data_IF_684948636725
#
_entry.id   IF_684948636725
#
_cell.length_a   1.000
_cell.length_b   1.000
_cell.length_c   1.000
_cell.angle_alpha   90.00
_cell.angle_beta   90.00
_cell.angle_gamma   90.00
#
_symmetry.space_group_name_H-M   'P 1'
#
loop_
_entity.id
_entity.type
_entity.pdbx_description
1 polymer ?
#
# COMPACT_ATOMS: atom_id res chain seq x y z
N UNK A 1 -26.69 33.91 0.55
CA UNK A 1 -26.99 32.15 1.19
C UNK A 1 -26.11 32.05 1.45
N UNK A 2 -25.91 31.61 2.80
CA UNK A 2 -25.02 31.26 3.66
C UNK A 2 -24.47 29.75 3.96
N UNK A 3 -24.55 29.27 3.25
CA UNK A 3 -23.97 27.62 3.04
C UNK A 3 -22.26 27.12 3.22
N UNK A 4 -21.25 28.61 3.09
CA UNK A 4 -20.12 28.06 3.45
C UNK A 4 -19.32 27.33 4.50
N UNK A 5 -20.03 27.54 5.74
CA UNK A 5 -19.20 26.77 6.77
C UNK A 5 -19.40 25.42 6.77
N UNK A 6 -20.77 25.08 6.63
CA UNK A 6 -21.05 23.40 6.82
C UNK A 6 -20.63 22.89 5.79
N UNK A 7 -20.47 23.13 4.43
CA UNK A 7 -19.62 22.41 3.53
C UNK A 7 -18.47 22.15 3.81
N UNK A 8 -17.56 23.14 4.26
CA UNK A 8 -16.42 23.21 4.39
C UNK A 8 -16.18 21.94 5.56
N UNK A 9 -16.90 22.41 6.65
CA UNK A 9 -16.70 21.24 7.57
C UNK A 9 -17.05 19.68 7.02
N UNK A 10 -17.96 19.39 6.42
CA UNK A 10 -18.09 18.00 6.06
C UNK A 10 -17.05 17.60 5.20
N UNK A 11 -16.74 18.96 3.97
CA UNK A 11 -15.27 18.28 3.11
C UNK A 11 -13.97 18.12 4.25
N UNK A 12 -14.11 18.86 5.30
CA UNK A 12 -13.04 18.35 6.15
C UNK A 12 -13.41 17.10 6.58
N UNK A 13 -14.12 16.31 6.76
CA UNK A 13 -14.25 15.32 7.73
C UNK A 13 -14.38 14.05 6.60
N UNK A 14 -14.30 14.59 5.40
CA UNK A 14 -14.19 13.74 4.26
C UNK A 14 -12.62 13.77 4.05
N UNK A 15 -12.15 14.85 4.02
CA UNK A 15 -10.57 14.86 3.93
C UNK A 15 -9.91 14.44 4.85
N UNK A 16 -10.29 13.69 6.65
CA UNK A 16 -9.85 12.39 7.27
C UNK A 16 -10.38 11.41 7.14
N UNK A 17 -11.14 11.28 6.48
CA UNK A 17 -11.48 9.12 5.94
C UNK A 17 -11.14 8.71 4.41
N UNK A 18 -10.34 10.15 3.79
CA UNK A 18 -10.02 9.67 2.32
C UNK A 18 -8.92 10.67 2.09
N UNK A 19 -7.78 10.55 2.44
CA UNK A 19 -6.35 11.48 2.38
C UNK A 19 -5.95 11.54 1.22
N UNK A 20 -6.46 11.19 0.25
CA UNK A 20 -6.05 11.33 -0.72
C UNK A 20 -6.78 12.66 -1.41
N UNK A 21 -8.36 13.01 -1.01
CA UNK A 21 -9.03 14.38 -0.93
C UNK A 21 -8.10 15.87 -0.90
N UNK A 22 -8.25 16.41 -2.12
CA UNK A 22 -7.91 17.62 -2.00
C UNK A 22 -8.60 18.97 -2.48
N UNK A 23 -9.38 19.67 -1.56
CA UNK A 23 -10.06 20.66 -1.38
C UNK A 23 -9.78 21.84 -2.21
N UNK A 24 -10.33 22.28 -3.21
CA UNK A 24 -9.72 23.56 -3.89
C UNK A 24 -10.77 24.63 -3.11
N UNK A 25 -10.26 25.49 -2.52
CA UNK A 25 -11.16 26.79 -2.16
C UNK A 25 -10.91 27.75 -3.28
N UNK A 26 -12.00 28.54 -3.77
CA UNK A 26 -11.84 29.70 -4.29
C UNK A 26 -12.85 30.59 -3.62
N UNK A 27 -12.15 32.15 -3.07
CA UNK A 27 -12.82 33.16 -2.59
C UNK A 27 -13.11 32.61 -1.15
N UNK A 28 -13.32 31.80 -0.21
CA UNK A 28 -13.43 31.37 0.88
C UNK A 28 -14.78 30.36 0.61
N UNK A 29 -14.82 29.71 -0.63
CA UNK A 29 -16.00 28.70 -0.83
C UNK A 29 -15.45 27.20 -1.72
N UNK A 30 -15.81 25.89 -0.97
CA UNK A 30 -15.23 25.23 -1.68
C UNK A 30 -15.83 24.87 -3.08
N UNK A 31 -15.07 25.03 -3.96
CA UNK A 31 -15.29 25.33 -5.71
C UNK A 31 -15.44 23.33 -6.39
N UNK A 32 -14.36 23.15 -6.06
CA UNK A 32 -13.45 21.79 -6.80
C UNK A 32 -13.19 20.76 -5.86
N UNK A 33 -13.21 19.66 -6.22
CA UNK A 33 -12.67 18.30 -5.63
C UNK A 33 -11.40 17.91 -6.23
N UNK A 34 -10.36 17.82 -5.61
CA UNK A 34 -9.28 17.12 -6.42
C UNK A 34 -8.92 15.71 -5.97
N UNK A 35 -8.24 15.04 -6.78
CA UNK A 35 -7.54 13.46 -5.87
C UNK A 35 -6.49 14.07 -6.53
N UNK A 36 -5.29 13.67 -4.95
CA UNK A 36 -4.16 13.86 -5.25
C UNK A 36 -3.12 12.74 -5.82
N UNK A 37 -3.79 11.47 -6.00
CA UNK A 37 -3.03 10.49 -6.57
C UNK A 37 -3.36 10.38 -7.96
N UNK A 38 -4.45 10.21 -8.36
CA UNK A 38 -4.78 10.86 -9.76
C UNK A 38 -3.84 11.64 -10.57
N UNK A 39 -3.88 13.07 -9.35
CA UNK A 39 -3.31 14.35 -10.03
C UNK A 39 -1.67 14.06 -10.28
N UNK A 40 -1.26 13.26 -9.42
CA UNK A 40 0.38 13.21 -9.19
C UNK A 40 0.64 12.21 -10.39
N UNK A 41 -0.32 11.19 -10.70
CA UNK A 41 0.05 10.27 -11.89
C UNK A 41 -0.43 10.28 -13.33
N UNK A 42 -0.97 11.76 -13.59
CA UNK A 42 -1.75 12.30 -14.51
C UNK A 42 -2.37 11.54 -15.42
N UNK A 43 -3.47 11.01 -14.68
CA UNK A 43 -4.27 10.06 -15.47
C UNK A 43 -5.68 10.67 -15.93
N UNK A 44 -6.02 10.09 -16.99
CA UNK A 44 -7.32 11.25 -18.33
C UNK A 44 -8.72 10.77 -17.15
N UNK A 45 -8.39 11.23 -16.20
CA UNK A 45 -10.20 11.83 -15.62
C UNK A 45 -10.58 12.88 -15.04
N UNK A 46 -11.69 13.66 -14.69
CA UNK A 46 -11.81 14.75 -14.39
C UNK A 46 -11.19 15.19 -12.66
N UNK A 47 -11.04 13.66 -12.01
CA UNK A 47 -10.33 14.32 -10.39
C UNK A 47 -9.26 14.21 -10.62
N UNK A 48 -8.40 14.21 -11.83
CA UNK A 48 -6.85 14.87 -11.82
C UNK A 48 -6.66 16.00 -12.53
N UNK A 49 -7.40 16.35 -13.35
CA UNK A 49 -7.46 17.71 -14.19
C UNK A 49 -8.19 18.70 -13.71
N UNK A 50 -9.24 19.32 -13.52
CA UNK A 50 -9.76 20.40 -12.93
C UNK A 50 -10.26 20.25 -11.73
N UNK A 51 -10.38 19.29 -11.79
CA UNK A 51 -11.41 18.49 -10.25
C UNK A 51 -13.18 18.58 -10.39
N UNK A 52 -13.74 17.82 -9.91
CA UNK A 52 -14.92 17.67 -9.79
C UNK A 52 -15.57 19.00 -9.16
N UNK A 53 -16.76 19.39 -9.80
CA UNK A 53 -17.17 20.52 -9.16
C UNK A 53 -18.63 19.86 -8.12
N UNK A 54 -18.89 18.27 -8.27
CA UNK A 54 -19.66 17.44 -7.80
C UNK A 54 -19.21 17.06 -6.19
N UNK A 55 -19.59 18.06 -5.55
CA UNK A 55 -19.22 18.19 -4.22
C UNK A 55 -20.34 17.52 -3.24
N UNK A 56 -20.30 16.01 -3.41
CA UNK A 56 -20.98 15.33 -2.99
C UNK A 56 -20.59 13.71 -2.40
N UNK A 57 -21.01 13.16 -1.07
CA UNK A 57 -20.68 12.22 -0.78
C UNK A 57 -19.81 11.22 -1.49
N UNK A 58 -21.46 10.68 -2.48
CA UNK A 58 -21.25 9.86 -2.91
C UNK A 58 -20.36 9.88 -4.48
N UNK A 59 -19.99 10.89 -4.79
CA UNK A 59 -18.99 11.41 -5.75
C UNK A 59 -17.43 10.49 -5.17
N UNK A 60 -17.51 11.04 -4.42
CA UNK A 60 -16.22 10.87 -3.58
C UNK A 60 -16.08 8.98 -2.93
N UNK A 61 -16.84 8.67 -2.93
CA UNK A 61 -17.00 7.18 -2.80
C UNK A 61 -17.00 6.54 -3.95
N UNK A 62 -17.89 6.68 -5.06
CA UNK A 62 -17.88 5.97 -6.14
C UNK A 62 -16.22 6.71 -7.16
N UNK A 63 -15.45 7.32 -6.55
CA UNK A 63 -13.95 7.86 -7.58
C UNK A 63 -13.33 6.53 -6.46
N UNK A 64 -13.33 6.88 -5.46
CA UNK A 64 -12.60 6.01 -4.46
C UNK A 64 -12.34 4.29 -5.03
N UNK A 65 -14.07 4.11 -5.23
CA UNK A 65 -14.05 2.61 -5.87
C UNK A 65 -13.59 2.30 -7.84
N UNK A 66 -13.01 3.46 -7.93
CA UNK A 66 -12.89 3.28 -10.01
C UNK A 66 -12.04 2.77 -9.55
N UNK A 67 -11.55 2.15 -10.84
CA UNK A 67 -10.27 1.80 -11.73
C UNK A 67 -8.87 2.33 -11.51
N UNK A 68 -9.54 3.52 -11.77
CA UNK A 68 -8.69 4.30 -12.22
C UNK A 68 -7.75 4.62 -10.88
N UNK A 69 -8.79 5.25 -9.97
CA UNK A 69 -8.16 5.69 -8.54
C UNK A 69 -7.48 4.81 -7.95
N UNK A 70 -7.75 3.17 -7.73
CA UNK A 70 -7.46 2.11 -7.30
C UNK A 70 -6.10 2.03 -8.02
N UNK A 71 -5.77 2.22 -9.48
CA UNK A 71 -4.66 1.95 -10.17
C UNK A 71 -3.79 3.44 -9.47
N UNK A 72 -4.26 4.29 -9.38
CA UNK A 72 -3.24 5.39 -9.07
C UNK A 72 -2.76 5.37 -7.26
N UNK A 73 -3.85 4.60 -6.60
CA UNK A 73 -3.77 4.41 -4.86
C UNK A 73 -2.36 3.29 -5.11
N UNK A 74 -2.62 1.88 -6.29
CA UNK A 74 -1.87 1.41 -5.48
C UNK A 74 -0.27 1.88 -6.42
N UNK A 75 -0.37 2.72 -6.67
CA UNK A 75 1.00 3.13 -7.56
C UNK A 75 1.66 4.12 -6.47
N UNK A 76 1.00 4.96 -5.90
CA UNK A 76 0.93 5.91 -4.81
C UNK A 76 1.06 5.59 -3.41
N UNK A 77 1.12 4.29 -3.31
CA UNK A 77 1.40 3.15 -1.68
C UNK A 77 3.04 2.30 -2.64
N UNK A 78 3.15 1.79 -3.71
CA UNK A 78 4.56 1.14 -3.67
C UNK A 78 5.28 2.29 -4.03
N UNK A 79 5.36 3.74 -4.28
CA UNK A 79 5.93 5.02 -4.32
C UNK A 79 6.24 5.15 -3.31
N UNK A 80 5.38 5.33 -2.15
CA UNK A 80 5.71 5.83 -0.70
C UNK A 80 6.09 4.60 0.15
N UNK A 81 6.10 3.46 -0.26
CA UNK A 81 7.24 2.10 0.33
C UNK A 81 8.70 2.34 0.05
N UNK A 82 8.46 2.52 -0.94
CA UNK A 82 9.81 3.27 -1.72
C UNK A 82 10.53 4.40 -0.91
N UNK A 83 9.75 5.26 -0.54
CA UNK A 83 10.08 6.31 0.65
C UNK A 83 9.93 6.52 1.95
N UNK A 84 9.45 5.35 2.38
CA UNK A 84 9.31 5.57 3.99
C UNK A 84 10.17 3.94 4.21
N UNK A 85 11.01 3.55 3.50
CA UNK A 85 12.30 2.28 3.59
C UNK A 85 13.37 3.52 4.12
N UNK A 86 13.39 4.92 3.14
CA UNK A 86 14.42 6.27 3.61
C UNK A 86 14.12 6.68 5.04
N UNK A 87 13.22 6.63 5.45
CA UNK A 87 12.96 7.58 6.48
C UNK A 87 13.15 7.35 7.77
N UNK A 88 12.66 5.71 8.02
CA UNK A 88 13.03 5.10 9.56
C UNK A 88 13.59 4.62 10.25
N UNK A 89 15.27 4.67 9.38
CA UNK A 89 16.20 3.30 9.40
C UNK A 89 17.19 4.68 10.33
N UNK A 90 16.91 5.70 11.16
CA UNK A 90 17.80 6.53 12.21
C UNK A 90 17.74 5.14 13.62
N UNK A 91 19.33 4.08 12.89
CA UNK A 91 19.75 3.32 13.88
C UNK A 91 20.07 2.01 13.36
N UNK A 92 20.78 1.90 13.36
CA UNK A 92 21.34 0.20 12.71
C UNK A 92 21.01 0.05 11.38
N UNK A 93 22.43 0.17 10.83
CA UNK A 93 22.94 -1.02 9.57
C UNK A 93 21.89 -0.59 8.16
N UNK A 94 23.32 0.09 7.39
CA UNK A 94 22.56 0.61 5.84
C UNK A 94 22.13 -1.14 5.31
N UNK A 95 20.74 -1.44 5.10
CA UNK A 95 20.56 -1.92 4.03
C UNK A 95 20.14 -1.32 2.80
N UNK A 96 20.82 -2.03 2.13
CA UNK A 96 20.86 -2.22 0.11
C UNK A 96 19.52 -2.49 -0.18
N UNK A 97 18.55 -1.62 -0.37
CA UNK A 97 17.25 -2.03 -1.04
C UNK A 97 17.13 -2.85 -2.10
N UNK A 98 18.09 -3.32 -2.51
CA UNK A 98 17.43 -4.74 -3.63
C UNK A 98 17.49 -5.84 -2.88
N UNK A 99 15.52 -5.91 -2.68
CA UNK A 99 14.97 -7.09 -2.43
C UNK A 99 15.28 -8.07 -3.99
N UNK A 100 16.84 -8.98 -3.60
CA UNK A 100 17.09 -9.89 -4.14
C UNK A 100 16.05 -11.08 -4.66
N UNK A 101 16.25 -11.24 -6.47
CA UNK A 101 14.98 -12.47 -6.56
C UNK A 101 15.09 -13.14 -5.37
N UNK A 102 16.25 -13.74 -5.16
CA UNK A 102 16.46 -14.68 -3.85
C UNK A 102 15.48 -14.16 -2.57
N UNK A 103 15.63 -13.51 -2.07
CA UNK A 103 14.68 -12.90 -1.32
C UNK A 103 13.23 -12.91 -1.52
N UNK A 104 12.60 -12.74 -2.65
CA UNK A 104 11.64 -13.27 -2.82
C UNK A 104 10.93 -14.54 -2.98
N UNK A 105 11.82 -15.49 -3.38
CA UNK A 105 11.88 -16.64 -3.82
C UNK A 105 11.86 -17.02 -2.16
N UNK A 106 12.49 -16.77 -1.25
CA UNK A 106 12.34 -17.50 0.03
C UNK A 106 11.08 -16.63 0.88
N UNK A 107 10.57 -15.62 0.58
CA UNK A 107 9.32 -14.75 0.99
C UNK A 107 8.37 -16.16 0.54
N UNK A 108 8.33 -16.20 -1.44
CA UNK A 108 7.19 -17.02 -1.47
C UNK A 108 6.59 -18.31 -0.68
N UNK A 109 7.99 -18.94 -0.57
CA UNK A 109 8.05 -20.50 0.07
C UNK A 109 7.55 -20.17 1.19
N UNK A 110 7.65 -19.57 2.28
CA UNK A 110 7.02 -19.30 3.46
C UNK A 110 6.00 -19.60 3.27
N UNK A 111 5.39 -18.03 2.47
CA UNK A 111 4.13 -17.89 2.43
C UNK A 111 3.34 -19.14 2.12
N UNK A 112 3.57 -19.48 0.96
CA UNK A 112 2.99 -20.96 0.40
C UNK A 112 2.74 -22.12 1.40
N UNK A 113 3.70 -21.90 2.51
CA UNK A 113 4.21 -23.23 3.58
C UNK A 113 2.88 -22.75 4.71
N UNK A 114 3.10 -21.31 5.16
CA UNK A 114 1.65 -20.86 6.12
C UNK A 114 0.56 -20.72 5.73
N UNK A 115 0.21 -20.43 4.02
CA UNK A 115 -1.27 -20.41 3.40
C UNK A 115 -1.45 -22.09 3.26
N UNK A 116 -0.84 -23.10 3.55
CA UNK A 116 -1.67 -24.66 3.43
C UNK A 116 -0.96 -25.24 4.58
N UNK A 117 -1.31 -24.59 5.56
CA UNK A 117 -1.12 -24.85 7.02
C UNK A 117 0.03 -25.66 7.01
N UNK A 118 1.01 -25.55 6.42
CA UNK A 118 2.33 -26.94 6.45
C UNK A 118 3.25 -26.34 7.87
N UNK A 119 3.83 -27.39 8.99
CA UNK A 119 4.52 -26.59 9.94
C UNK A 119 6.01 -25.64 9.62
N UNK A 120 6.13 -25.02 10.95
CA UNK A 120 6.86 -24.38 10.41
C UNK A 120 8.79 -25.43 10.40
N UNK A 121 8.83 -25.97 11.11
CA UNK A 121 9.63 -26.80 10.80
C UNK A 121 10.20 -27.83 9.53
N UNK A 122 9.00 -27.59 8.55
CA UNK A 122 9.01 -27.89 7.16
C UNK A 122 9.76 -27.15 5.87
N UNK A 123 9.94 -25.98 6.80
CA UNK A 123 10.77 -24.92 5.73
C UNK A 123 11.72 -25.17 5.49
N UNK A 124 12.95 -25.38 6.68
CA UNK A 124 14.16 -25.74 6.37
C UNK A 124 13.93 -26.59 4.94
N UNK A 125 13.38 -27.95 5.39
CA UNK A 125 13.47 -29.41 4.58
C UNK A 125 12.80 -28.59 3.21
N UNK A 126 12.07 -27.63 3.29
CA UNK A 126 11.58 -27.26 2.10
C UNK A 126 12.81 -25.94 0.76
N UNK A 127 13.34 -25.49 1.96
CA UNK A 127 14.36 -24.67 1.49
C UNK A 127 15.60 -25.92 0.68
N UNK A 128 15.84 -26.40 1.60
CA UNK A 128 16.78 -27.47 1.24
C UNK A 128 16.28 -28.27 -0.79
N UNK A 129 15.15 -28.54 -0.90
CA UNK A 129 14.49 -29.33 -1.95
C UNK A 129 14.75 -28.05 -2.98
N UNK A 130 14.20 -26.56 -2.61
CA UNK A 130 14.51 -25.91 -4.04
C UNK A 130 15.99 -25.67 -4.47
N UNK A 131 17.10 -25.81 -3.11
CA UNK A 131 18.48 -25.83 -3.29
C UNK A 131 18.93 -27.18 -4.02
N UNK A 132 18.33 -27.97 -3.74
CA UNK A 132 18.69 -29.11 -4.56
C UNK A 132 18.10 -29.15 -6.59
N UNK A 133 16.94 -28.26 -6.27
CA UNK A 133 16.56 -28.23 -7.68
C UNK A 133 16.95 -26.65 -8.63
N UNK A 134 18.34 -26.43 -8.41
CA UNK A 134 19.13 -25.56 -8.73
C UNK A 134 18.42 -24.08 -8.82
N UNK A 135 17.49 -24.03 -7.54
CA UNK A 135 17.53 -22.55 -7.29
C UNK A 135 18.13 -21.74 -6.24
N UNK A 136 18.72 -20.85 -7.40
CA UNK A 136 19.67 -20.06 -5.99
C UNK A 136 18.81 -19.18 -4.82
N UNK A 137 19.02 -19.92 -3.79
CA UNK A 137 18.13 -19.32 -2.45
C UNK A 137 19.48 -18.82 -1.55
N UNK A 138 19.16 -17.50 -0.54
CA UNK A 138 20.54 -16.84 0.23
C UNK A 138 20.48 -17.41 1.31
N UNK A 139 19.41 -18.13 1.55
CA UNK A 139 19.59 -18.79 2.91
C UNK A 139 19.01 -20.20 3.10
N UNK A 140 19.98 -21.34 3.02
CA UNK A 140 19.86 -22.29 3.60
C UNK A 140 19.27 -23.20 4.83
N UNK A 141 19.66 -22.00 5.54
CA UNK A 141 19.05 -22.75 6.83
C UNK A 141 18.56 -21.55 7.64
N UNK A 142 17.29 -21.52 7.78
CA UNK A 142 16.57 -20.39 9.32
C UNK A 142 16.59 -21.07 9.98
N UNK A 143 16.83 -20.03 11.20
CA UNK A 143 16.43 -19.87 12.35
C UNK A 143 15.02 -20.37 12.76
N UNK A 144 14.54 -20.60 13.98
CA UNK A 144 13.39 -21.00 14.32
C UNK A 144 12.40 -19.61 14.69
N UNK A 145 13.27 -18.65 15.06
CA UNK A 145 12.64 -16.95 15.33
C UNK A 145 13.06 -16.46 13.87
N UNK A 146 13.75 -16.38 13.66
CA UNK A 146 13.63 -16.47 11.90
C UNK A 146 12.45 -16.81 11.01
N UNK A 147 12.24 -17.94 10.51
CA UNK A 147 10.83 -18.15 10.38
C UNK A 147 9.74 -17.73 11.14
N UNK A 148 9.37 -18.09 12.03
CA UNK A 148 8.19 -17.21 12.69
C UNK A 148 8.02 -15.35 12.82
N UNK A 149 9.28 -14.88 12.83
CA UNK A 149 9.26 -13.09 12.75
C UNK A 149 8.81 -13.37 10.74
N UNK A 150 9.51 -14.57 10.44
CA UNK A 150 8.60 -13.96 8.94
C UNK A 150 7.09 -14.38 8.43
N UNK A 151 6.37 -15.24 9.04
CA UNK A 151 5.34 -15.75 9.09
C UNK A 151 4.28 -14.60 10.06
N UNK A 152 5.01 -13.95 11.23
CA UNK A 152 4.02 -13.04 11.77
C UNK A 152 3.95 -11.79 10.58
N UNK A 153 4.85 -11.24 9.93
CA UNK A 153 4.93 -10.50 9.17
C UNK A 153 4.11 -10.38 7.79
N UNK A 154 4.00 -11.87 7.61
CA UNK A 154 2.98 -12.58 6.31
C UNK A 154 1.64 -12.33 7.21
N UNK A 155 1.23 -12.48 8.21
CA UNK A 155 0.24 -12.75 8.49
C UNK A 155 -0.31 -11.71 9.00
N UNK A 156 0.32 -10.47 9.52
CA UNK A 156 -0.52 -8.55 9.54
C UNK A 156 -0.10 -8.23 8.11
N UNK A 157 0.10 -8.63 7.10
CA UNK A 157 -0.13 -7.99 5.73
C UNK A 157 -1.40 -8.57 5.28
N UNK A 158 -1.57 -10.09 5.06
CA UNK A 158 -2.98 -10.29 4.60
C UNK A 158 -3.92 -10.47 5.24
N UNK A 159 -4.38 -10.26 6.76
CA UNK A 159 -5.10 -9.48 7.34
C UNK A 159 -6.10 -8.46 7.16
N UNK A 160 -4.68 -7.25 6.83
CA UNK A 160 -5.17 -6.11 6.55
C UNK A 160 -6.02 -6.35 4.92
N UNK A 161 -5.81 -7.53 3.98
CA UNK A 161 -6.76 -7.54 3.11
C UNK A 161 -8.07 -8.03 2.66
N UNK A 162 -8.25 -8.56 4.07
CA UNK A 162 -9.62 -9.18 4.35
C UNK A 162 -11.10 -8.06 5.38
N UNK A 163 -10.45 -6.49 5.31
CA UNK A 163 -11.32 -5.93 5.94
C UNK A 163 -11.46 -4.98 4.64
#
# INVERSE_FOLDING_TARGET
MMESPLLKNTCQKWKKAFPWLTIVDIDGEVNRLKCAYCTQFNLKNVWSAEGTPNIQRSSVERHNESKDHVSAAKLFLSRNLDISIETECNETETYDGNVSEQDVFLLRTIYSLAKNEIPSERVNDMLELQTLNEVDIKYQNLSWTTINDIQQCISTVTEVKQQ
#
